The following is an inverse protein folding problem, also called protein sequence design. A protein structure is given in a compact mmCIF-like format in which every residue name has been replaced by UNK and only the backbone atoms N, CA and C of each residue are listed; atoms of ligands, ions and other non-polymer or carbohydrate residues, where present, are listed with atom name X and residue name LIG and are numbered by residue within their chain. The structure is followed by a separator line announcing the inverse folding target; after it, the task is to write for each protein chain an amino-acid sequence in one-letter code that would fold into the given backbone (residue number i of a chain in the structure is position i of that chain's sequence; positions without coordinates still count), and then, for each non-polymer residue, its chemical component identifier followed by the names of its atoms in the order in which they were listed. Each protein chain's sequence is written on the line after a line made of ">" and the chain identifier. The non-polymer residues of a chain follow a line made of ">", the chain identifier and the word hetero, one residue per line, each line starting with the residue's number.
data_IF_704060636472
#
_entry.id   IF_704060636472
#
_cell.length_a   1.000
_cell.length_b   1.000
_cell.length_c   1.000
_cell.angle_alpha   90.00
_cell.angle_beta   90.00
_cell.angle_gamma   90.00
#
_symmetry.space_group_name_H-M   'P 1'
#
loop_
_entity.id
_entity.type
_entity.pdbx_description
1 polymer ?
#
# COMPACT_ATOMS: atom_id res chain seq x y z
N UNK A 1 -7.62 -1.39 -16.97
CA UNK A 1 -8.82 -1.61 -17.66
C UNK A 1 -9.50 -2.00 -15.66
N UNK A 2 -10.14 -1.53 -15.17
CA UNK A 2 -10.33 -1.75 -13.83
C UNK A 2 -11.88 -2.63 -13.96
N UNK A 3 -11.73 -3.95 -14.00
CA UNK A 3 -12.57 -4.93 -14.33
C UNK A 3 -13.31 -4.36 -12.77
N UNK A 4 -14.69 -3.30 -12.74
CA UNK A 4 -15.52 -3.28 -11.94
C UNK A 4 -16.88 -4.55 -12.05
N UNK A 5 -16.95 -5.59 -11.15
CA UNK A 5 -17.35 -6.33 -11.51
C UNK A 5 -18.57 -5.42 -11.13
N UNK A 6 -20.08 -5.82 -11.94
CA UNK A 6 -21.56 -5.42 -12.12
C UNK A 6 -22.20 -5.93 -10.56
N UNK A 7 -21.50 -6.47 -9.31
CA UNK A 7 -22.04 -7.33 -8.32
C UNK A 7 -22.75 -6.03 -7.80
N UNK A 8 -24.27 -6.03 -7.33
CA UNK A 8 -24.71 -5.36 -6.72
C UNK A 8 -24.17 -5.52 -4.95
N UNK A 9 -24.74 -3.89 -4.39
CA UNK A 9 -24.56 -4.46 -2.75
C UNK A 9 -24.60 -5.79 -2.06
N UNK A 10 -25.81 -6.35 -1.91
CA UNK A 10 -26.17 -7.64 -1.57
C UNK A 10 -25.00 -8.82 -1.51
N UNK A 11 -24.45 -8.93 -3.17
CA UNK A 11 -23.59 -9.87 -3.01
C UNK A 11 -21.98 -9.67 -2.50
N UNK A 12 -21.72 -8.15 -2.49
CA UNK A 12 -21.19 -7.93 -1.93
C UNK A 12 -20.85 -7.68 -0.13
N UNK A 13 -21.87 -7.90 -0.02
CA UNK A 13 -22.08 -7.69 1.88
C UNK A 13 -21.72 -9.23 2.12
N UNK A 14 -22.69 -10.51 1.09
CA UNK A 14 -22.52 -11.61 1.04
C UNK A 14 -20.92 -12.35 1.05
N UNK A 15 -20.34 -11.46 -0.07
CA UNK A 15 -18.98 -12.01 0.03
C UNK A 15 -18.25 -11.74 1.20
N UNK A 16 -18.05 -10.62 1.87
CA UNK A 16 -18.04 -10.29 3.17
C UNK A 16 -18.27 -11.48 4.34
N UNK A 17 -19.69 -11.16 4.17
CA UNK A 17 -20.01 -12.32 5.56
C UNK A 17 -19.49 -13.92 5.24
N UNK A 18 -19.40 -14.47 4.08
CA UNK A 18 -18.72 -15.29 3.88
C UNK A 18 -17.02 -15.61 4.22
N UNK A 19 -16.55 -14.39 3.83
CA UNK A 19 -14.93 -14.40 3.96
C UNK A 19 -14.80 -14.21 5.90
N UNK A 20 -15.58 -13.50 6.20
CA UNK A 20 -15.90 -13.68 8.06
C UNK A 20 -16.40 -14.80 8.34
N UNK A 21 -16.90 -15.77 8.29
CA UNK A 21 -17.07 -17.14 8.05
C UNK A 21 -16.07 -18.06 8.10
N UNK A 22 -15.54 -17.95 6.90
CA UNK A 22 -14.51 -18.94 6.58
C UNK A 22 -13.23 -18.55 7.51
N UNK A 23 -12.89 -17.32 8.60
CA UNK A 23 -11.86 -16.82 9.53
C UNK A 23 -10.78 -16.59 8.98
N UNK A 24 -11.27 -15.42 8.00
CA UNK A 24 -10.22 -14.59 7.14
C UNK A 24 -9.59 -13.74 8.51
N UNK A 25 -8.57 -13.45 8.15
CA UNK A 25 -7.77 -12.41 9.59
C UNK A 25 -8.27 -11.40 9.26
N UNK A 26 -7.83 -10.29 8.13
CA UNK A 26 -8.42 -8.88 7.41
C UNK A 26 -9.51 -8.96 6.12
N UNK A 27 -9.59 -7.61 5.87
CA UNK A 27 -10.30 -7.46 4.90
C UNK A 27 -9.77 -6.33 3.79
N UNK A 28 -9.67 -6.09 2.72
CA UNK A 28 -9.06 -4.68 1.95
C UNK A 28 -10.17 -4.45 1.74
N UNK A 29 -10.69 -3.30 2.25
CA UNK A 29 -12.07 -2.77 1.33
C UNK A 29 -11.61 -1.20 0.72
N UNK A 30 -11.98 -0.63 -0.79
CA UNK A 30 -12.15 0.09 -1.10
C UNK A 30 -13.53 0.93 -1.15
N UNK A 31 -14.39 -0.16 -0.89
CA UNK A 31 -15.49 0.69 -1.24
C UNK A 31 -15.92 1.44 0.77
N UNK A 32 -16.15 2.38 0.32
CA UNK A 32 -16.36 3.13 2.32
C UNK A 32 -17.72 2.79 2.42
N UNK A 33 -18.96 2.32 1.82
CA UNK A 33 -20.20 1.51 2.31
C UNK A 33 -20.51 0.75 2.86
N UNK A 34 -19.34 -0.64 1.71
CA UNK A 34 -18.87 -1.54 2.55
C UNK A 34 -17.54 -1.89 4.37
N UNK A 35 -16.93 -0.70 3.62
CA UNK A 35 -15.98 -0.73 4.83
C UNK A 35 -16.85 -0.35 6.10
N UNK A 36 -18.09 0.62 6.62
CA UNK A 36 -18.96 0.86 7.06
C UNK A 36 -19.93 0.17 7.52
N UNK A 37 -20.36 -1.21 6.77
CA UNK A 37 -20.89 -1.94 7.15
C UNK A 37 -20.03 -3.06 7.65
N UNK A 38 -19.07 -3.12 7.24
CA UNK A 38 -17.64 -4.19 7.87
C UNK A 38 -17.63 -3.67 9.68
N UNK A 39 -17.61 -2.58 9.97
CA UNK A 39 -17.53 -1.98 11.15
C UNK A 39 -18.50 -2.27 11.87
N UNK A 40 -19.67 -2.18 11.48
CA UNK A 40 -20.88 -2.32 12.16
C UNK A 40 -21.06 -3.53 12.64
N UNK A 41 -21.41 -4.70 12.01
CA UNK A 41 -21.52 -6.20 12.07
C UNK A 41 -20.32 -7.02 12.51
N UNK A 42 -19.25 -6.25 11.40
CA UNK A 42 -17.79 -7.47 12.26
C UNK A 42 -16.46 -6.53 12.86
N UNK A 43 -16.82 -5.93 14.67
CA UNK A 43 -16.27 -4.89 14.10
C UNK A 43 -14.85 -5.61 14.97
N UNK A 44 -14.78 -6.79 14.97
CA UNK A 44 -13.45 -7.55 15.72
C UNK A 44 -12.66 -8.17 14.12
N UNK A 45 -13.37 -7.53 12.80
CA UNK A 45 -12.37 -7.70 11.78
C UNK A 45 -11.36 -6.89 11.36
N UNK A 46 -10.17 -6.96 11.21
CA UNK A 46 -9.01 -5.66 10.61
C UNK A 46 -9.63 -5.13 9.51
N UNK A 47 -9.96 -4.25 8.96
CA UNK A 47 -10.16 -3.60 8.07
C UNK A 47 -8.73 -2.65 7.36
N UNK A 48 -8.52 -3.06 6.37
CA UNK A 48 -7.47 -2.68 5.33
C UNK A 48 -8.13 -1.56 4.34
N UNK A 49 -7.97 -0.53 4.26
CA UNK A 49 -8.91 0.47 3.78
C UNK A 49 -8.01 1.11 2.04
N UNK A 50 -8.07 0.54 1.47
CA UNK A 50 -7.76 1.51 -0.25
C UNK A 50 -8.52 2.59 0.45
N UNK A 51 -7.24 3.88 0.36
CA UNK A 51 -7.63 4.86 0.45
C UNK A 51 -8.22 5.75 -1.32
N UNK A 52 -9.12 6.36 -0.84
CA UNK A 52 -9.58 7.67 -1.90
C UNK A 52 -8.45 8.62 -2.48
N UNK A 53 -8.40 8.32 -3.15
CA UNK A 53 -7.28 9.31 -4.37
C UNK A 53 -6.84 10.69 -3.54
N UNK A 54 -7.86 11.22 -3.18
CA UNK A 54 -7.90 12.51 -2.43
C UNK A 54 -7.61 12.44 -1.12
N UNK A 55 -6.56 11.42 -0.82
CA UNK A 55 -6.82 11.24 1.24
C UNK A 55 -5.61 12.07 1.72
N UNK A 56 -6.09 13.45 2.73
CA UNK A 56 -5.27 14.01 3.28
C UNK A 56 -5.66 13.56 5.03
N UNK A 57 -4.79 13.82 5.81
CA UNK A 57 -4.57 13.74 7.52
C UNK A 57 -6.05 13.50 7.78
N UNK A 58 -7.07 14.41 7.27
CA UNK A 58 -8.36 14.84 8.17
C UNK A 58 -9.29 13.20 7.40
N UNK A 59 -9.13 12.98 6.50
CA UNK A 59 -9.60 11.92 5.68
C UNK A 59 -9.51 10.83 6.39
N UNK A 60 -7.66 10.43 6.87
CA UNK A 60 -7.31 9.34 7.29
C UNK A 60 -8.04 9.03 8.38
N UNK A 61 -7.81 10.44 9.32
CA UNK A 61 -8.56 10.26 10.77
C UNK A 61 -9.64 9.80 10.64
N UNK A 62 -10.55 10.40 9.71
CA UNK A 62 -11.76 10.08 9.54
C UNK A 62 -12.09 8.51 9.78
N UNK A 63 -11.75 8.05 8.33
CA UNK A 63 -10.72 6.64 8.57
C UNK A 63 -11.10 5.53 9.54
N UNK A 64 -9.85 6.09 10.13
CA UNK A 64 -9.42 5.19 11.89
C UNK A 64 -10.65 5.41 12.69
N UNK A 65 -11.26 7.13 12.66
CA UNK A 65 -12.57 6.89 13.54
C UNK A 65 -13.59 6.15 13.12
N UNK A 66 -14.48 6.26 11.89
CA UNK A 66 -15.40 5.87 11.30
C UNK A 66 -15.84 4.11 11.35
N UNK A 67 -14.99 3.68 10.58
CA UNK A 67 -14.65 2.30 10.55
C UNK A 67 -13.21 1.68 11.27
N UNK A 68 -12.45 2.33 12.10
CA UNK A 68 -11.32 1.74 13.16
C UNK A 68 -10.57 0.84 12.00
N UNK A 69 -10.27 1.55 10.97
CA UNK A 69 -9.36 1.07 9.86
C UNK A 69 -8.11 1.03 10.95
N UNK A 70 -7.99 -0.08 10.18
CA UNK A 70 -6.50 -0.97 10.85
C UNK A 70 -5.03 -0.53 10.61
N UNK A 71 -5.62 -1.02 8.86
CA UNK A 71 -4.60 0.04 7.85
C UNK A 71 -5.03 0.83 6.71
N UNK A 72 -4.61 1.51 6.14
CA UNK A 72 -5.10 2.38 4.98
C UNK A 72 -3.60 2.44 3.77
N UNK A 73 -4.06 2.15 2.73
CA UNK A 73 -3.16 2.12 1.60
C UNK A 73 -2.83 3.38 0.87
N UNK A 74 -2.55 3.91 0.95
CA UNK A 74 -2.50 5.68 0.22
C UNK A 74 -2.29 5.12 -1.18
N UNK A 75 -2.60 6.12 -2.14
CA UNK A 75 -2.82 6.36 -3.31
C UNK A 75 -0.83 6.46 -3.47
N UNK A 76 -0.25 5.94 -4.64
CA UNK A 76 1.09 6.28 -5.41
C UNK A 76 1.56 7.55 -5.48
N UNK A 77 0.67 8.80 -5.57
CA UNK A 77 0.98 9.85 -6.22
C UNK A 77 1.14 11.12 -5.13
N UNK A 78 0.83 10.30 -3.60
CA UNK A 78 0.83 11.45 -2.27
C UNK A 78 2.42 12.27 -2.29
N UNK A 79 2.70 13.17 -1.72
CA UNK A 79 3.98 13.69 -1.44
C UNK A 79 4.49 13.44 -0.29
N UNK A 80 5.82 13.18 0.12
CA UNK A 80 6.28 12.61 1.34
C UNK A 80 6.02 13.55 2.44
N UNK A 81 5.94 14.90 2.09
CA UNK A 81 5.18 15.85 2.98
C UNK A 81 3.60 15.32 3.68
N UNK A 82 2.69 15.35 2.51
CA UNK A 82 1.76 14.58 3.01
C UNK A 82 1.34 13.19 3.40
N UNK A 83 2.13 12.55 3.31
CA UNK A 83 2.64 10.85 3.47
C UNK A 83 3.19 11.17 5.03
N UNK A 84 3.91 11.91 5.28
CA UNK A 84 4.78 12.50 6.87
C UNK A 84 3.82 12.70 7.79
N UNK A 85 2.52 13.91 7.23
CA UNK A 85 1.54 14.52 7.94
C UNK A 85 0.34 13.40 8.19
N UNK A 86 0.22 12.39 7.18
CA UNK A 86 -0.44 11.27 7.78
C UNK A 86 -0.11 10.40 8.74
N UNK A 87 0.73 9.91 8.17
CA UNK A 87 1.48 9.07 9.60
C UNK A 87 1.46 9.86 11.39
N UNK A 88 1.88 11.11 10.99
CA UNK A 88 1.98 11.57 12.41
C UNK A 88 0.30 12.19 12.83
N UNK A 89 -0.74 11.92 12.45
CA UNK A 89 -1.64 11.96 12.82
C UNK A 89 -2.77 10.96 12.72
N UNK A 90 -2.58 9.86 12.44
CA UNK A 90 -3.58 8.75 12.25
C UNK A 90 -3.10 7.76 12.80
N UNK A 91 -3.92 6.87 13.96
CA UNK A 91 -3.44 5.97 15.01
C UNK A 91 -3.64 5.15 13.98
N UNK A 92 -3.32 4.90 12.61
CA UNK A 92 -3.69 3.56 11.70
C UNK A 92 -2.50 3.48 10.94
N UNK A 93 -2.06 1.83 10.36
CA UNK A 93 -1.00 1.29 10.01
C UNK A 93 -0.90 1.77 8.79
N UNK A 94 -0.16 2.70 7.80
CA UNK A 94 0.30 2.97 6.83
C UNK A 94 1.13 2.34 6.01
N UNK A 95 0.57 2.02 4.78
CA UNK A 95 0.78 1.07 3.25
C UNK A 95 0.91 1.93 2.54
N UNK A 96 2.04 1.71 1.83
CA UNK A 96 2.46 2.88 0.43
C UNK A 96 2.72 1.87 -0.78
N UNK A 97 1.92 1.62 -2.08
CA UNK A 97 2.74 0.99 -3.12
C UNK A 97 4.13 1.33 -3.55
N UNK A 98 4.90 0.06 -4.10
CA UNK A 98 5.88 0.64 -4.59
C UNK A 98 5.68 -0.31 -6.03
N UNK A 99 6.62 -0.26 -6.84
CA UNK A 99 6.31 -0.70 -8.38
C UNK A 99 7.74 -1.18 -8.93
N UNK A 100 7.94 -2.01 -9.93
CA UNK A 100 9.13 -2.85 -10.33
C UNK A 100 9.52 -1.97 -11.90
N UNK A 101 10.55 -2.38 -12.11
CA UNK A 101 11.25 -2.22 -13.33
C UNK A 101 10.98 -2.46 -13.89
N UNK A 102 9.83 -1.18 -15.53
CA UNK A 102 9.73 -1.81 -16.52
C UNK A 102 11.16 -2.34 -17.66
N UNK A 103 10.11 -3.64 -18.59
CA UNK A 103 11.23 -3.69 -19.47
C UNK A 103 12.26 -2.61 -20.27
N UNK A 104 13.84 -2.96 -20.08
CA UNK A 104 14.59 -2.37 -20.90
C UNK A 104 14.89 -0.77 -20.01
N UNK A 105 14.50 -0.11 -18.42
CA UNK A 105 15.05 0.31 -17.83
C UNK A 105 14.91 -0.51 -16.45
N UNK A 106 15.98 0.56 -15.20
CA UNK A 106 15.96 -0.51 -13.83
C UNK A 106 15.69 0.54 -12.70
N UNK A 107 14.45 1.48 -13.30
CA UNK A 107 13.93 2.37 -12.74
C UNK A 107 13.09 1.65 -11.53
N UNK A 108 12.84 1.80 -10.30
CA UNK A 108 11.94 1.82 -9.11
C UNK A 108 11.31 2.89 -8.50
N UNK A 109 9.68 2.75 -8.26
CA UNK A 109 9.33 3.98 -7.89
C UNK A 109 8.55 3.03 -6.49
N UNK A 110 8.30 4.26 -5.69
CA UNK A 110 7.76 4.51 -4.23
C UNK A 110 6.95 5.24 -4.28
N UNK A 111 5.45 4.98 -3.98
CA UNK A 111 4.78 6.57 -3.33
C UNK A 111 5.04 8.04 -4.40
N UNK A 112 5.97 8.04 -5.75
CA UNK A 112 5.93 8.99 -5.99
C UNK A 112 5.79 9.79 -7.26
N UNK A 113 5.42 10.84 -7.82
CA UNK A 113 4.59 11.46 -8.79
C UNK A 113 5.15 10.99 -10.10
N UNK A 114 6.30 10.09 -10.53
CA UNK A 114 6.74 9.35 -11.13
C UNK A 114 6.11 7.94 -11.11
N UNK A 115 5.57 7.50 -10.50
CA UNK A 115 4.97 6.16 -10.21
C UNK A 115 3.78 5.72 -11.37
N UNK A 116 3.62 6.66 -12.11
CA UNK A 116 2.49 6.35 -13.43
C UNK A 116 3.85 6.68 -14.46
N UNK A 117 4.71 7.63 -14.94
CA UNK A 117 5.97 7.79 -15.54
C UNK A 117 6.87 6.74 -16.13
N UNK A 118 7.23 6.97 -17.17
CA UNK A 118 8.56 5.87 -17.77
C UNK A 118 9.78 6.19 -17.07
N UNK A 119 9.34 7.25 -16.49
CA UNK A 119 10.69 8.20 -15.81
C UNK A 119 10.57 8.08 -14.05
N UNK A 120 10.90 6.55 -13.65
CA UNK A 120 11.16 6.56 -11.87
C UNK A 120 12.57 7.33 -11.57
N UNK A 121 12.56 7.44 -10.41
CA UNK A 121 13.83 8.19 -9.88
C UNK A 121 14.74 6.88 -9.64
N UNK A 122 15.67 7.30 -9.81
CA UNK A 122 17.36 5.94 -9.64
C UNK A 122 16.98 4.97 -8.17
N UNK A 123 16.61 6.13 -6.88
CA UNK A 123 16.40 5.88 -5.94
C UNK A 123 15.44 5.86 -4.90
N UNK A 124 14.35 5.11 -5.34
CA UNK A 124 12.99 5.00 -4.70
C UNK A 124 13.27 3.75 -3.29
N UNK A 125 14.56 3.17 -4.00
CA UNK A 125 14.79 1.95 -2.57
C UNK A 125 15.84 2.95 -1.55
N UNK A 126 16.63 3.70 -2.27
CA UNK A 126 17.10 4.73 -0.85
C UNK A 126 16.23 5.56 -0.05
N UNK A 127 14.82 5.21 -0.75
CA UNK A 127 13.91 6.25 0.62
C UNK A 127 12.94 5.23 1.48
N UNK A 128 13.43 3.69 1.49
CA UNK A 128 13.12 3.18 2.62
C UNK A 128 13.15 3.59 3.81
N UNK A 129 14.49 3.77 4.17
CA UNK A 129 15.03 4.87 5.66
C UNK A 129 13.84 5.54 6.04
N UNK A 130 13.83 6.28 5.09
CA UNK A 130 13.03 7.61 5.65
C UNK A 130 11.83 7.29 5.38
N UNK A 131 11.19 6.19 4.49
CA UNK A 131 9.64 5.94 4.80
C UNK A 131 9.37 5.42 6.37
N UNK A 132 10.01 4.45 6.38
CA UNK A 132 10.05 3.94 7.83
C UNK A 132 10.32 4.69 8.97
N UNK A 133 11.13 5.50 8.76
CA UNK A 133 11.59 7.02 9.93
C UNK A 133 10.05 7.38 9.80
N UNK A 134 9.39 7.67 9.16
CA UNK A 134 8.42 8.55 9.05
C UNK A 134 6.72 8.11 9.42
N UNK A 135 7.09 6.37 9.86
CA UNK A 135 5.96 5.81 10.05
C UNK A 135 5.03 4.98 9.32
N UNK A 136 5.74 4.52 8.13
CA UNK A 136 5.29 3.86 6.72
C UNK A 136 5.50 2.22 7.25
N UNK A 137 4.29 1.62 7.35
CA UNK A 137 4.42 0.13 7.92
C UNK A 137 4.45 -1.02 6.94
N UNK A 138 3.85 -0.65 6.00
CA UNK A 138 3.92 -1.91 4.82
C UNK A 138 4.32 -1.17 3.62
N UNK A 139 4.56 -1.70 2.40
CA UNK A 139 5.07 -1.15 1.12
C UNK A 139 4.37 -2.93 0.09
N UNK A 140 3.11 -2.42 -0.69
CA UNK A 140 2.16 -3.42 -1.41
C UNK A 140 3.60 -3.11 -3.24
N UNK A 141 3.95 -3.82 -3.32
CA UNK A 141 4.86 -4.16 -4.68
C UNK A 141 4.14 -4.72 -5.58
N UNK A 142 3.87 -4.09 -6.85
CA UNK A 142 3.17 -3.96 -7.60
C UNK A 142 4.01 -4.46 -8.93
N UNK A 143 3.64 -5.34 -10.17
CA UNK A 143 4.00 -5.64 -11.21
C UNK A 143 3.99 -4.29 -12.20
N UNK A 144 4.75 -4.16 -12.98
CA UNK A 144 4.41 -3.45 -14.40
C UNK A 144 5.02 -4.58 -15.55
N UNK A 145 4.96 -5.78 -15.56
CA UNK A 145 5.21 -6.51 -16.77
C UNK A 145 4.25 -8.13 -16.06
N UNK A 146 4.12 -8.25 -17.05
CA UNK A 146 3.08 -9.70 -17.05
C UNK A 146 4.52 -10.82 -17.38
N UNK A 147 5.54 -10.47 -17.48
CA UNK A 147 6.73 -11.40 -17.94
C UNK A 147 7.17 -12.30 -16.22
N UNK A 148 6.63 -13.41 -15.97
CA UNK A 148 7.33 -14.17 -14.98
C UNK A 148 8.92 -13.92 -14.36
N UNK A 149 9.55 -13.90 -15.55
CA UNK A 149 11.05 -13.30 -14.34
C UNK A 149 11.13 -12.34 -13.93
N UNK A 150 10.49 -11.24 -15.05
CA UNK A 150 10.52 -9.73 -14.28
C UNK A 150 9.46 -9.45 -13.26
N UNK A 151 8.38 -10.02 -13.02
CA UNK A 151 7.79 -10.42 -11.88
C UNK A 151 8.43 -10.63 -10.48
N UNK A 152 9.06 -11.89 -10.52
CA UNK A 152 9.75 -12.33 -9.73
C UNK A 152 11.24 -11.83 -9.62
N UNK A 153 11.84 -10.92 -10.59
CA UNK A 153 13.05 -9.83 -10.64
C UNK A 153 12.95 -8.71 -10.05
N UNK A 154 11.65 -8.50 -9.55
CA UNK A 154 11.13 -7.07 -9.27
C UNK A 154 10.81 -7.56 -7.45
N UNK A 155 10.33 -8.86 -7.50
CA UNK A 155 9.31 -9.09 -5.81
C UNK A 155 10.90 -9.32 -5.28
N UNK A 156 11.90 -10.26 -5.56
CA UNK A 156 13.40 -10.51 -5.13
C UNK A 156 13.91 -9.02 -4.73
N UNK A 157 13.61 -8.35 -5.45
CA UNK A 157 15.14 -6.63 -5.33
C UNK A 157 14.06 -5.82 -4.26
N UNK A 158 12.95 -5.79 -4.20
CA UNK A 158 11.85 -5.10 -3.36
C UNK A 158 12.12 -5.93 -1.71
N UNK A 159 11.85 -7.30 -1.99
CA UNK A 159 12.17 -8.16 -0.61
C UNK A 159 13.66 -7.92 -0.13
N UNK A 160 14.52 -8.27 -1.00
CA UNK A 160 16.06 -8.07 -0.76
C UNK A 160 16.22 -7.00 0.05
N UNK A 161 15.44 -5.68 -0.77
CA UNK A 161 15.84 -3.86 -0.20
C UNK A 161 15.49 -3.95 1.57
N UNK A 162 14.21 -4.37 1.34
CA UNK A 162 13.37 -4.51 2.60
C UNK A 162 13.94 -5.28 3.49
N UNK A 163 14.51 -6.14 3.34
CA UNK A 163 15.21 -6.94 4.57
C UNK A 163 16.99 -6.23 4.98
N UNK A 164 17.45 -5.31 4.02
CA UNK A 164 18.72 -4.71 4.77
C UNK A 164 18.31 -3.88 5.17
N UNK A 165 17.24 -3.09 4.89
CA UNK A 165 17.09 -1.61 5.13
C UNK A 165 16.77 -1.66 6.84
N UNK A 166 15.78 -2.79 7.28
CA UNK A 166 15.57 -3.53 8.22
C UNK A 166 16.35 -3.91 9.19
N UNK A 167 17.44 -4.57 8.84
CA UNK A 167 19.09 -5.13 9.46
C UNK A 167 19.84 -4.08 9.55
N UNK A 168 20.18 -2.74 8.50
CA UNK A 168 20.92 -1.76 8.59
C UNK A 168 20.38 -0.55 9.22
N UNK A 169 19.17 -0.18 9.54
CA UNK A 169 18.58 0.75 9.95
C UNK A 169 18.70 1.94 9.53
N UNK A 170 18.70 3.33 9.86
CA UNK A 170 19.26 4.42 9.88
C UNK A 170 20.38 4.41 8.90
N UNK A 171 21.70 3.55 9.02
CA UNK A 171 22.73 3.40 8.16
C UNK A 171 22.68 2.89 6.79
N UNK A 172 21.54 2.45 6.39
CA UNK A 172 21.28 2.06 4.89
C UNK A 172 21.48 2.47 3.83
N UNK A 173 22.66 2.67 2.88
CA UNK A 173 22.86 2.95 1.80
C UNK A 173 22.65 2.86 0.61
N UNK A 174 21.79 2.05 0.17
CA UNK A 174 20.91 1.73 -1.25
C UNK A 174 21.58 0.47 -2.13
N UNK A 175 22.94 0.29 -1.53
CA UNK A 175 23.84 -0.54 -2.13
C UNK A 175 23.50 -1.61 -2.37
N UNK A 176 23.04 -2.32 -4.12
CA UNK A 176 22.83 -3.30 -4.59
C UNK A 176 23.89 -3.35 -5.88
N UNK A 177 24.62 -4.39 -5.87
CA UNK A 177 25.26 -5.24 -6.79
C UNK A 177 24.36 -5.78 -6.98
N UNK A 178 23.23 -5.53 -8.11
CA UNK A 178 22.63 -6.37 -8.96
C UNK A 178 23.98 -7.35 -9.92
N UNK A 179 23.81 -8.93 -9.91
CA UNK A 179 24.67 -9.24 -10.42
C UNK A 179 23.87 -9.98 -11.72
#
# INVERSE_FOLDING_TARGET
>A
MAVQTDLSWQERSHAISWAVEQGFDALAIADLSLALYCATHYPSIPLHIIAPADICPRTAHLLKLQVNAARILVPHYISLAQLAAICANVNAEIEVSAAGPVPGQMSLTCNDPCYLAEQGTRDALLRLPLLASIGVHAIQVEPRSDMPDDVANMAYTWKTAIDRCHAAGPNWQGGFNMM
#
